data_IF_577295618745
#
_entry.id   IF_577295618745
#
_cell.length_a   1.000
_cell.length_b   1.000
_cell.length_c   1.000
_cell.angle_alpha   90.00
_cell.angle_beta   90.00
_cell.angle_gamma   90.00
#
_symmetry.space_group_name_H-M   'P 1'
#
loop_
_entity.id
_entity.type
_entity.pdbx_description
1 polymer ?
#
# COMPACT_ATOMS: atom_id res chain seq x y z
N UNK A 1 18.70 -45.21 41.35
CA UNK A 1 17.63 -44.64 40.59
C UNK A 1 17.70 -43.11 40.86
N UNK A 2 18.74 -42.89 41.19
CA UNK A 2 19.22 -40.93 40.56
C UNK A 2 19.46 -40.51 39.14
N UNK A 3 20.00 -41.27 38.18
CA UNK A 3 20.62 -41.23 36.99
C UNK A 3 20.00 -40.93 36.31
N UNK A 4 18.58 -41.56 36.08
CA UNK A 4 17.76 -41.90 34.77
C UNK A 4 16.91 -40.16 34.82
N UNK A 5 16.68 -39.49 36.26
CA UNK A 5 16.03 -38.62 36.44
C UNK A 5 17.38 -36.76 35.60
N UNK A 6 18.45 -37.34 35.72
CA UNK A 6 19.28 -36.27 35.78
C UNK A 6 19.16 -36.33 34.12
N UNK A 7 19.54 -37.54 33.12
CA UNK A 7 19.30 -37.62 31.70
C UNK A 7 18.25 -36.84 31.00
N UNK A 8 16.96 -37.18 31.65
CA UNK A 8 15.54 -36.45 30.84
C UNK A 8 15.80 -35.30 31.00
N UNK A 9 16.16 -33.98 32.30
CA UNK A 9 16.24 -33.07 32.16
C UNK A 9 17.51 -32.18 31.46
N UNK A 10 18.40 -33.24 30.81
CA UNK A 10 19.04 -32.50 30.07
C UNK A 10 19.04 -32.65 28.84
N UNK A 11 18.12 -33.88 28.33
CA UNK A 11 17.96 -33.99 26.82
C UNK A 11 16.87 -32.85 26.70
N UNK A 12 15.99 -32.57 27.78
CA UNK A 12 14.55 -31.85 27.36
C UNK A 12 15.58 -30.32 27.70
N UNK A 13 16.06 -29.91 28.12
CA UNK A 13 17.15 -28.40 27.73
C UNK A 13 17.97 -28.41 26.64
N UNK A 14 18.30 -29.66 26.31
CA UNK A 14 19.32 -29.47 24.82
C UNK A 14 17.93 -28.97 23.72
N UNK A 15 16.74 -29.75 23.97
CA UNK A 15 15.94 -29.86 22.90
C UNK A 15 14.96 -28.29 22.64
N UNK A 16 15.15 -27.47 23.56
CA UNK A 16 14.93 -26.25 24.30
C UNK A 16 15.81 -25.03 23.09
N UNK A 17 17.12 -25.44 22.87
CA UNK A 17 17.80 -25.07 22.02
C UNK A 17 18.07 -24.56 21.01
N UNK A 18 17.81 -26.09 20.14
CA UNK A 18 17.92 -26.39 18.93
C UNK A 18 16.36 -25.87 18.20
N UNK A 19 15.80 -25.55 18.89
CA UNK A 19 14.25 -24.35 17.63
C UNK A 19 14.75 -23.14 17.71
N UNK A 20 15.81 -23.03 16.83
CA UNK A 20 15.84 -21.54 16.16
C UNK A 20 14.45 -21.00 15.75
N UNK A 21 13.54 -20.25 16.25
CA UNK A 21 12.28 -19.82 15.54
C UNK A 21 12.99 -18.88 14.29
N UNK A 22 13.27 -19.32 13.25
CA UNK A 22 13.19 -18.35 12.23
C UNK A 22 12.13 -17.71 11.70
N UNK A 23 11.81 -17.04 12.60
CA UNK A 23 10.80 -16.08 12.40
C UNK A 23 11.50 -14.98 10.76
N UNK A 24 10.46 -15.69 9.70
CA UNK A 24 10.27 -15.57 8.30
C UNK A 24 9.92 -13.90 8.80
N UNK A 25 10.94 -13.26 7.64
CA UNK A 25 10.35 -12.27 8.04
C UNK A 25 9.76 -11.41 7.47
N UNK A 26 8.34 -11.83 7.28
CA UNK A 26 7.36 -11.59 6.29
C UNK A 26 7.21 -9.76 5.99
N UNK A 27 8.03 -9.95 4.78
CA UNK A 27 7.90 -8.37 4.17
C UNK A 27 6.34 -7.79 4.24
N UNK A 28 5.75 -6.67 4.95
CA UNK A 28 4.33 -6.55 5.08
C UNK A 28 3.73 -5.93 3.32
N UNK A 29 2.66 -6.57 2.65
CA UNK A 29 2.31 -6.45 1.86
C UNK A 29 1.59 -5.23 1.88
N UNK A 30 1.89 -4.25 0.73
CA UNK A 30 0.85 -3.21 1.10
C UNK A 30 0.06 -3.33 0.19
N UNK A 31 -1.39 -2.90 0.64
CA UNK A 31 -2.54 -3.00 -0.05
C UNK A 31 -2.91 -1.85 -0.96
N UNK A 32 -2.25 -0.56 -0.21
CA UNK A 32 -3.05 0.48 -1.18
C UNK A 32 -3.20 1.10 -2.47
N UNK A 33 -2.02 -0.04 -3.13
CA UNK A 33 -2.21 0.17 -5.19
C UNK A 33 -3.50 -0.60 -5.01
N UNK A 34 -3.77 -1.84 -4.46
CA UNK A 34 -5.37 -2.53 -4.69
C UNK A 34 -6.49 -1.49 -4.14
N UNK A 35 -6.09 -1.44 -3.42
CA UNK A 35 -7.31 -0.17 -2.86
C UNK A 35 -7.24 1.13 -3.71
N UNK A 36 -6.50 1.87 -4.16
CA UNK A 36 -6.94 2.74 -5.31
C UNK A 36 -6.57 2.29 -6.20
N UNK A 37 -7.00 1.37 -7.05
CA UNK A 37 -7.47 0.96 -7.85
C UNK A 37 -8.59 0.73 -7.92
N UNK A 38 -9.25 0.15 -6.55
CA UNK A 38 -10.94 -0.48 -6.78
C UNK A 38 -11.43 1.13 -7.03
N UNK A 39 -11.21 1.91 -5.91
CA UNK A 39 -11.64 3.52 -5.94
C UNK A 39 -11.51 4.24 -7.70
N UNK A 40 -10.38 3.73 -8.40
CA UNK A 40 -10.43 4.74 -9.56
C UNK A 40 -11.36 4.16 -10.49
N UNK A 41 -11.22 3.18 -10.79
CA UNK A 41 -12.48 2.26 -11.70
C UNK A 41 -13.70 2.40 -10.16
N UNK A 42 -14.26 2.99 -9.54
CA UNK A 42 -15.55 2.89 -8.80
C UNK A 42 -16.36 4.21 -9.41
N UNK A 43 -17.39 4.03 -9.28
CA UNK A 43 -18.73 4.55 -10.12
C UNK A 43 -18.31 6.54 -9.40
N UNK A 44 -18.58 7.12 -9.90
CA UNK A 44 -19.17 8.66 -9.53
C UNK A 44 -19.85 9.03 -8.55
N UNK A 45 -20.80 8.64 -8.63
CA UNK A 45 -21.98 8.51 -7.54
C UNK A 45 -21.89 7.59 -6.34
N UNK A 46 -20.67 6.83 -6.13
CA UNK A 46 -20.16 5.88 -5.06
C UNK A 46 -18.80 6.69 -4.52
N UNK A 47 -18.35 8.04 -5.16
CA UNK A 47 -17.30 8.62 -4.79
C UNK A 47 -15.69 8.60 -5.62
N UNK A 48 -15.73 7.03 -6.21
CA UNK A 48 -14.99 6.80 -7.10
C UNK A 48 -14.93 8.24 -8.12
N UNK A 49 -13.54 7.58 -9.38
CA UNK A 49 -13.69 8.49 -10.66
C UNK A 49 -13.83 7.89 -11.78
N UNK A 50 -14.11 6.70 -11.91
CA UNK A 50 -14.38 6.25 -13.01
C UNK A 50 -13.65 6.34 -14.30
N UNK A 51 -12.64 5.98 -14.07
CA UNK A 51 -11.75 5.93 -14.88
C UNK A 51 -10.94 4.17 -15.26
N UNK A 52 -10.80 4.27 -16.79
CA UNK A 52 -10.51 3.05 -17.20
C UNK A 52 -9.33 2.17 -16.53
N UNK A 53 -9.53 0.66 -16.19
CA UNK A 53 -8.90 -0.23 -15.65
C UNK A 53 -7.24 -0.16 -15.90
N UNK A 54 -6.46 0.11 -17.12
CA UNK A 54 -4.86 0.44 -17.37
C UNK A 54 -5.15 1.47 -17.06
N UNK A 55 -5.69 2.95 -17.03
CA UNK A 55 -5.52 4.21 -16.27
C UNK A 55 -5.45 4.05 -15.34
N UNK A 56 -6.43 3.17 -14.65
CA UNK A 56 -6.43 3.10 -12.79
C UNK A 56 -4.96 2.19 -12.33
N UNK A 57 -4.68 1.34 -13.02
CA UNK A 57 -3.51 0.62 -12.98
C UNK A 57 -2.04 1.32 -13.37
N UNK A 58 -1.87 1.56 -14.05
CA UNK A 58 -0.79 3.38 -14.04
C UNK A 58 -1.07 4.42 -13.08
N UNK A 59 -2.26 4.97 -12.48
CA UNK A 59 -2.15 6.31 -11.69
C UNK A 59 -1.49 5.13 -9.92
N UNK A 60 -2.17 3.88 -10.15
CA UNK A 60 -2.17 3.35 -8.18
C UNK A 60 -1.12 2.20 -8.30
N UNK A 61 -0.19 2.40 -8.97
CA UNK A 61 1.02 1.93 -9.29
C UNK A 61 1.91 2.10 -8.00
N UNK A 62 1.92 1.87 -6.96
CA UNK A 62 3.20 2.22 -6.22
C UNK A 62 2.30 2.95 -5.01
N UNK A 63 1.37 3.35 -5.10
CA UNK A 63 0.17 4.01 -4.03
C UNK A 63 0.84 3.63 -2.79
N UNK A 64 1.16 4.61 -2.35
CA UNK A 64 1.09 4.37 -0.38
C UNK A 64 -0.01 5.00 0.37
N UNK A 65 -0.85 5.74 -0.15
CA UNK A 65 -1.88 6.27 0.39
C UNK A 65 -3.05 6.06 -1.09
N UNK A 66 -4.37 5.66 -1.05
CA UNK A 66 -4.93 5.36 -1.94
C UNK A 66 -5.62 6.75 -1.95
N UNK A 67 -6.34 7.32 -0.70
CA UNK A 67 -7.40 7.92 -0.75
C UNK A 67 -6.64 9.69 -1.36
N UNK A 68 -5.18 10.12 -0.69
CA UNK A 68 -4.45 10.98 -1.28
C UNK A 68 -4.18 10.74 -2.99
N UNK A 69 -3.72 9.65 -3.52
CA UNK A 69 -3.88 9.54 -4.87
C UNK A 69 -4.89 9.84 -5.50
N UNK A 70 -5.78 9.36 -4.80
CA UNK A 70 -7.58 9.44 -5.71
C UNK A 70 -7.85 10.96 -5.80
N UNK A 71 -7.32 11.84 -4.68
CA UNK A 71 -7.82 12.80 -4.25
C UNK A 71 -6.82 13.85 -6.19
N UNK A 72 -5.43 14.01 -5.45
CA UNK A 72 -4.38 14.36 -6.40
C UNK A 72 -4.70 14.28 -7.67
N UNK A 73 -5.33 12.93 -8.37
CA UNK A 73 -6.12 13.10 -9.10
C UNK A 73 -7.33 13.67 -9.90
N UNK A 74 -8.20 13.95 -8.92
CA UNK A 74 -9.30 14.28 -9.01
C UNK A 74 -9.63 15.58 -9.31
N UNK A 75 -8.33 16.74 -8.27
CA UNK A 75 -7.92 17.86 -8.48
C UNK A 75 -7.13 18.34 -9.33
N UNK A 76 -6.13 17.34 -10.15
CA UNK A 76 -5.11 17.55 -11.23
C UNK A 76 -6.21 17.50 -12.68
N UNK A 77 -7.50 17.25 -12.40
CA UNK A 77 -8.68 17.13 -13.88
C UNK A 77 -9.81 18.25 -13.74
N UNK A 78 -9.95 18.61 -12.13
CA UNK A 78 -11.27 19.45 -11.81
C UNK A 78 -10.73 20.68 -12.95
N UNK A 79 -11.30 21.30 -13.32
CA UNK A 79 -11.73 22.66 -14.21
C UNK A 79 -11.18 23.54 -12.62
N UNK A 80 -9.92 24.46 -12.96
CA UNK A 80 -9.81 25.67 -12.32
C UNK A 80 -10.61 26.95 -11.71
N UNK A 81 -11.90 27.19 -12.58
CA UNK A 81 -12.75 27.98 -12.93
C UNK A 81 -13.69 27.62 -11.84
N UNK A 82 -14.22 26.34 -11.18
CA UNK A 82 -15.16 26.02 -10.39
C UNK A 82 -15.21 25.24 -9.13
N UNK A 83 -13.79 24.67 -9.06
CA UNK A 83 -12.94 23.59 -8.35
C UNK A 83 -11.96 23.92 -7.82
N UNK A 84 -11.42 24.72 -8.20
CA UNK A 84 -9.57 25.19 -7.60
C UNK A 84 -8.89 24.08 -8.27
N UNK A 85 -9.30 22.98 -8.93
CA UNK A 85 -8.42 22.21 -9.45
C UNK A 85 -7.01 22.89 -10.64
N UNK A 86 -6.58 22.03 -11.62
CA UNK A 86 -5.58 22.19 -12.55
C UNK A 86 -5.83 22.01 -13.98
N UNK A 87 -7.48 21.86 -14.24
CA UNK A 87 -7.89 21.12 -15.81
C UNK A 87 -7.10 20.27 -16.68
N UNK A 88 -6.19 19.45 -16.12
CA UNK A 88 -5.30 18.59 -16.97
C UNK A 88 -6.32 17.53 -17.96
N UNK A 89 -5.79 17.09 -19.11
CA UNK A 89 -6.22 16.14 -19.57
C UNK A 89 -5.92 14.12 -18.40
N UNK A 90 -6.57 13.56 -18.78
CA UNK A 90 -6.70 12.61 -17.85
C UNK A 90 -5.62 11.94 -18.02
N UNK A 91 -4.59 11.96 -18.98
CA UNK A 91 -3.57 11.39 -18.95
C UNK A 91 -2.11 11.93 -18.32
N UNK A 92 -2.32 13.91 -18.12
CA UNK A 92 -1.51 14.35 -17.26
C UNK A 92 -1.95 14.15 -16.15
N UNK A 93 -3.07 13.84 -15.52
CA UNK A 93 -3.29 13.18 -13.83
C UNK A 93 -2.73 12.56 -13.68
N UNK A 94 -2.70 11.34 -14.07
CA UNK A 94 -2.38 9.80 -14.11
C UNK A 94 -0.68 10.69 -14.27
N UNK A 95 0.02 10.84 -14.86
CA UNK A 95 1.71 11.18 -15.03
C UNK A 95 2.00 11.97 -13.70
N UNK A 96 0.66 12.88 -13.19
CA UNK A 96 1.51 13.50 -12.17
C UNK A 96 1.27 12.73 -10.77
N UNK A 97 -0.13 12.03 -10.79
CA UNK A 97 -0.43 11.70 -9.36
C UNK A 97 0.22 10.44 -9.36
N UNK A 98 0.25 9.35 -10.41
CA UNK A 98 0.58 7.93 -10.02
C UNK A 98 1.90 7.26 -9.97
N UNK A 99 2.83 8.26 -9.88
CA UNK A 99 4.35 8.13 -9.28
C UNK A 99 4.54 8.68 -7.70
N UNK A 100 4.03 9.64 -7.01
CA UNK A 100 4.26 9.98 -5.75
C UNK A 100 2.77 10.22 -4.88
N UNK A 101 3.08 8.93 -4.32
CA UNK A 101 2.96 8.83 -2.98
C UNK A 101 3.20 10.10 -2.44
N UNK A 102 2.79 11.03 -1.75
CA UNK A 102 3.47 12.26 -0.98
C UNK A 102 4.42 11.28 -0.33
N UNK A 103 5.61 11.13 -0.20
CA UNK A 103 6.43 10.74 1.18
C UNK A 103 6.21 12.03 1.98
N UNK A 104 5.89 11.83 2.77
CA UNK A 104 5.42 12.69 4.06
C UNK A 104 6.74 12.95 4.77
N UNK A 105 7.53 12.96 4.10
CA UNK A 105 9.17 13.28 5.14
C UNK A 105 9.93 13.88 4.15
N UNK A 106 9.44 14.93 2.45
CA UNK A 106 9.84 16.24 2.53
C UNK A 106 9.52 17.08 3.40
N UNK A 107 9.75 17.07 4.41
CA UNK A 107 10.32 18.82 5.26
C UNK A 107 11.35 19.32 4.83
N UNK A 108 11.36 20.20 4.27
CA UNK A 108 12.47 21.19 4.29
C UNK A 108 12.17 22.57 4.87
#
# INVERSE_FOLDING_TARGET
MKNTEVITVVLCALATLVLGAETAFAKPINLEPIQCHKMATADKWDGGLQIGQSMATELCAGSLDSELTIECFRLAVLTPKYDGGLGLAHSEGVKLCGNRSFDRTRSD
#
